data_IF_351320946518
#
_entry.id   IF_351320946518
#
_cell.length_a   1.000
_cell.length_b   1.000
_cell.length_c   1.000
_cell.angle_alpha   90.00
_cell.angle_beta   90.00
_cell.angle_gamma   90.00
#
_symmetry.space_group_name_H-M   'P 1'
#
loop_
_entity.id
_entity.type
_entity.pdbx_description
1 polymer ?
#
# COMPACT_ATOMS: atom_id res chain seq x y z
N UNK A 1 8.15 19.94 -1.30
CA UNK A 1 8.91 19.91 -0.39
C UNK A 1 9.27 21.63 -0.12
N UNK A 2 8.36 22.12 1.27
CA UNK A 2 8.72 23.25 1.85
C UNK A 2 9.06 23.20 3.11
N UNK A 3 10.38 23.73 3.09
CA UNK A 3 11.06 24.32 4.10
C UNK A 3 10.63 25.76 4.56
N UNK A 4 10.69 25.52 6.28
CA UNK A 4 9.81 26.77 6.32
C UNK A 4 10.76 27.04 7.16
N UNK A 5 12.28 28.13 7.33
CA UNK A 5 13.17 28.38 8.36
C UNK A 5 12.32 29.44 9.37
N UNK A 6 12.06 29.07 10.44
CA UNK A 6 12.14 29.88 11.57
C UNK A 6 13.72 30.38 12.47
N UNK A 7 13.88 31.12 12.38
CA UNK A 7 15.13 31.52 12.96
C UNK A 7 15.06 32.28 14.73
N UNK A 8 14.09 33.26 15.07
CA UNK A 8 13.96 33.77 15.80
C UNK A 8 12.93 33.38 17.15
N UNK A 9 12.42 32.26 17.39
CA UNK A 9 10.97 32.10 17.91
C UNK A 9 11.50 30.45 18.48
N UNK A 10 12.13 30.21 19.20
CA UNK A 10 12.51 29.06 19.55
C UNK A 10 11.40 28.16 20.51
N UNK A 11 10.81 29.02 21.21
CA UNK A 11 9.52 28.35 21.71
C UNK A 11 8.84 27.81 20.84
N UNK A 12 8.44 28.12 19.57
CA UNK A 12 7.21 28.18 18.16
C UNK A 12 8.16 26.98 18.03
N UNK A 13 9.74 27.43 17.66
CA UNK A 13 9.93 25.66 16.49
C UNK A 13 10.11 24.78 17.60
N UNK A 14 10.38 24.55 19.11
CA UNK A 14 10.21 23.44 20.01
C UNK A 14 8.77 23.00 19.87
N UNK A 15 7.66 23.75 19.74
CA UNK A 15 5.85 23.91 19.53
C UNK A 15 6.25 22.71 18.57
N UNK A 16 6.61 23.38 17.51
CA UNK A 16 6.73 22.35 15.51
C UNK A 16 6.86 21.65 15.91
N UNK A 17 8.65 21.04 16.27
CA UNK A 17 9.72 19.60 16.61
C UNK A 17 8.37 18.79 17.13
N UNK A 18 7.70 19.22 18.63
CA UNK A 18 6.96 18.44 19.32
C UNK A 18 5.85 18.22 18.25
N UNK A 19 5.26 19.02 17.84
CA UNK A 19 3.89 18.79 16.91
C UNK A 19 4.54 17.65 15.81
N UNK A 20 5.74 17.42 15.15
CA UNK A 20 5.70 16.74 14.04
C UNK A 20 6.19 15.23 15.13
N UNK A 21 6.23 15.01 15.52
CA UNK A 21 6.70 13.86 16.59
C UNK A 21 5.29 12.58 15.56
N UNK A 22 6.32 12.04 14.73
CA UNK A 22 5.66 10.74 14.74
C UNK A 22 6.93 9.41 14.70
N UNK A 23 5.51 8.20 15.41
CA UNK A 23 6.80 7.40 15.56
C UNK A 23 6.29 6.16 14.16
N UNK A 24 7.05 5.40 13.53
CA UNK A 24 6.48 4.62 12.37
C UNK A 24 7.11 3.64 12.71
N UNK A 25 6.58 2.17 12.47
CA UNK A 25 6.87 0.50 12.72
C UNK A 25 6.36 0.32 10.93
N UNK A 26 7.34 -0.30 10.51
CA UNK A 26 6.88 -0.94 9.32
C UNK A 26 7.47 -2.68 9.46
N UNK A 27 6.42 -3.32 9.15
CA UNK A 27 6.29 -4.93 9.45
C UNK A 27 6.28 -5.76 8.40
N UNK A 28 7.18 -6.31 7.40
CA UNK A 28 6.86 -7.29 6.01
C UNK A 28 7.27 -8.30 6.18
N UNK A 29 6.21 -9.27 6.15
CA UNK A 29 6.17 -10.39 6.06
C UNK A 29 6.28 -11.12 4.87
N UNK A 30 6.56 -12.27 4.18
CA UNK A 30 6.43 -13.17 2.98
C UNK A 30 6.45 -14.50 3.52
N UNK A 31 5.46 -15.17 3.01
CA UNK A 31 5.59 -16.87 3.37
C UNK A 31 5.23 -17.75 1.94
N UNK A 32 6.31 -18.58 1.20
CA UNK A 32 5.98 -19.53 0.35
C UNK A 32 5.61 -20.94 0.84
N UNK A 33 4.39 -21.04 1.21
CA UNK A 33 4.41 -22.51 1.78
C UNK A 33 4.41 -23.29 0.55
N UNK A 34 5.19 -24.45 0.33
CA UNK A 34 5.06 -25.70 -0.59
C UNK A 34 5.07 -25.51 -2.13
N UNK A 35 5.46 -24.29 -2.67
CA UNK A 35 5.78 -24.06 -3.73
C UNK A 35 4.28 -23.13 -4.26
N UNK A 36 3.31 -23.64 -3.42
CA UNK A 36 1.82 -23.19 -4.52
C UNK A 36 0.96 -22.37 -3.64
N UNK A 37 1.23 -21.76 -2.52
CA UNK A 37 0.65 -21.04 -1.67
C UNK A 37 1.72 -19.64 -1.20
N UNK A 38 1.80 -18.67 -1.99
CA UNK A 38 2.30 -17.52 -1.42
C UNK A 38 1.91 -16.36 -0.96
N UNK A 39 1.91 -15.75 0.60
CA UNK A 39 1.38 -14.69 0.89
C UNK A 39 2.34 -13.93 1.28
N UNK A 40 2.19 -12.87 1.05
CA UNK A 40 2.57 -11.32 1.00
C UNK A 40 1.71 -10.16 1.80
N UNK A 41 2.28 -9.77 3.21
CA UNK A 41 1.86 -8.97 3.79
C UNK A 41 2.81 -7.70 4.24
N UNK A 42 2.31 -6.64 4.12
CA UNK A 42 2.88 -5.36 4.48
C UNK A 42 2.27 -4.63 5.44
N UNK A 43 2.33 -4.29 6.88
CA UNK A 43 1.71 -3.81 8.07
C UNK A 43 2.71 -2.38 8.12
N UNK A 44 1.86 -1.30 8.49
CA UNK A 44 2.63 0.05 8.94
C UNK A 44 1.84 0.50 9.91
N UNK A 45 2.62 0.32 11.09
CA UNK A 45 1.38 1.36 12.36
C UNK A 45 2.95 2.81 12.62
N UNK A 46 1.71 3.78 13.16
CA UNK A 46 2.55 4.96 13.12
C UNK A 46 1.64 5.42 14.57
N UNK A 47 2.12 5.55 15.27
CA UNK A 47 1.51 6.87 16.50
C UNK A 47 2.02 8.43 16.23
N UNK A 48 0.73 8.89 16.57
CA UNK A 48 0.84 10.11 15.86
C UNK A 48 0.39 11.11 17.10
N UNK A 49 0.84 11.88 17.79
CA UNK A 49 0.73 13.25 18.00
C UNK A 49 0.64 14.67 17.57
N UNK A 50 -0.07 15.25 18.10
CA UNK A 50 -0.39 16.51 17.49
C UNK A 50 -0.36 17.12 19.00
N UNK A 51 0.22 18.52 18.91
CA UNK A 51 0.30 19.66 20.75
C UNK A 51 0.54 20.63 19.86
N UNK A 52 -1.10 21.65 20.02
CA UNK A 52 -0.79 22.53 18.93
C UNK A 52 -1.24 23.72 20.36
N UNK A 53 0.03 24.66 21.20
CA UNK A 53 -0.39 25.33 21.81
C UNK A 53 0.13 26.47 21.51
N UNK A 54 -1.02 27.75 21.27
CA UNK A 54 -1.07 28.98 20.62
C UNK A 54 -1.83 30.23 20.81
N UNK A 55 -1.22 31.14 21.71
CA UNK A 55 -2.15 32.14 22.37
C UNK A 55 -3.55 31.67 22.72
N UNK A 56 -3.27 30.55 23.86
CA UNK A 56 -4.73 30.23 24.67
C UNK A 56 -5.32 29.01 23.96
N UNK A 57 -5.17 28.72 22.75
CA UNK A 57 -6.01 27.62 21.77
C UNK A 57 -5.15 26.38 22.21
N UNK A 58 -5.07 25.55 22.79
CA UNK A 58 -4.84 24.34 23.73
C UNK A 58 -5.40 22.98 22.65
N UNK A 59 -4.79 22.75 22.02
CA UNK A 59 -5.55 21.38 21.04
C UNK A 59 -4.54 20.44 20.93
N UNK A 60 -4.83 19.51 21.70
CA UNK A 60 -3.66 18.15 21.80
C UNK A 60 -4.37 16.67 20.59
N UNK A 61 -4.18 16.49 19.94
CA UNK A 61 -4.70 14.91 19.56
C UNK A 61 -3.69 13.72 19.31
N UNK A 62 -3.51 12.82 19.90
CA UNK A 62 -2.89 11.60 19.82
C UNK A 62 -3.81 10.76 19.17
N UNK A 63 -3.12 9.95 18.31
CA UNK A 63 -3.56 8.45 18.02
C UNK A 63 -2.84 7.54 16.89
N UNK A 64 -3.40 6.68 16.84
CA UNK A 64 -2.50 5.01 16.49
C UNK A 64 -3.22 4.99 14.95
N UNK A 65 -2.37 4.94 13.84
CA UNK A 65 -2.55 4.73 12.70
C UNK A 65 -1.94 3.51 11.87
N UNK A 66 -2.66 3.11 11.16
CA UNK A 66 -1.95 1.29 10.81
C UNK A 66 -2.90 1.18 9.58
N UNK A 67 -1.40 0.60 8.76
CA UNK A 67 -2.28 0.27 7.08
C UNK A 67 -1.76 -1.33 7.09
N UNK A 68 -2.39 -1.71 6.48
CA UNK A 68 -2.25 -3.40 6.00
C UNK A 68 -2.34 -3.37 4.82
N UNK A 69 -1.15 -4.45 3.76
CA UNK A 69 -1.69 -4.61 2.81
C UNK A 69 -1.74 -6.05 2.99
N UNK A 70 -2.38 -6.71 2.19
CA UNK A 70 -1.82 -8.19 1.73
C UNK A 70 -2.62 -8.91 0.85
N UNK A 71 -1.42 -9.78 0.42
CA UNK A 71 -1.54 -10.49 -1.33
C UNK A 71 -1.35 -11.72 -0.45
N UNK A 72 -2.28 -12.94 -0.90
CA UNK A 72 -2.45 -14.12 -0.92
C UNK A 72 -2.41 -15.00 -2.64
N UNK A 73 -1.79 -15.60 -3.18
CA UNK A 73 -1.93 -16.07 -4.21
C UNK A 73 -1.80 -17.61 -4.16
N UNK A 74 -2.83 -18.61 -4.65
CA UNK A 74 -2.69 -20.24 -4.52
C UNK A 74 -2.87 -20.57 -5.99
N UNK A 75 -1.54 -21.46 -6.30
CA UNK A 75 -1.45 -22.13 -7.57
C UNK A 75 -2.22 -23.50 -7.99
N UNK A 76 -3.22 -23.30 -8.54
CA UNK A 76 -3.81 -24.81 -8.31
C UNK A 76 -3.15 -25.40 -9.23
N UNK A 77 -3.41 -27.39 -9.48
CA UNK A 77 -3.06 -28.03 -11.23
C UNK A 77 -3.68 -27.84 -12.01
N UNK A 78 -3.52 -28.07 -13.23
CA UNK A 78 -3.82 -27.81 -14.63
C UNK A 78 -3.55 -26.03 -14.74
N UNK A 79 -3.12 -25.65 -14.31
CA UNK A 79 -2.37 -23.83 -14.58
C UNK A 79 -3.79 -22.78 -14.12
N UNK A 80 -4.58 -23.36 -13.14
CA UNK A 80 -5.53 -22.02 -12.59
C UNK A 80 -4.63 -21.78 -11.44
N UNK A 81 -4.68 -20.60 -11.46
CA UNK A 81 -4.79 -19.55 -10.03
C UNK A 81 -5.56 -19.01 -9.69
N UNK A 82 -5.56 -18.87 -8.02
CA UNK A 82 -6.23 -17.69 -7.69
C UNK A 82 -5.67 -16.52 -6.70
N UNK A 83 -5.85 -15.65 -6.72
CA UNK A 83 -5.02 -14.55 -5.96
C UNK A 83 -6.62 -13.30 -5.29
N UNK A 84 -5.92 -13.48 -4.05
CA UNK A 84 -6.60 -12.10 -3.27
C UNK A 84 -5.51 -11.15 -2.93
N UNK A 85 -6.17 -9.88 -2.82
CA UNK A 85 -5.86 -8.34 -2.57
C UNK A 85 -6.78 -8.13 -1.48
N UNK A 86 -5.70 -7.49 -0.58
CA UNK A 86 -6.54 -6.96 -0.26
C UNK A 86 -6.08 -5.36 1.03
N UNK A 87 -6.26 -4.14 1.13
CA UNK A 87 -5.45 -2.77 1.51
C UNK A 87 -6.70 -2.50 2.49
N UNK A 88 -6.15 -2.20 3.41
CA UNK A 88 -6.75 -1.78 5.16
C UNK A 88 -6.35 -0.29 4.83
N UNK A 89 -7.03 0.73 5.52
CA UNK A 89 -6.27 2.26 6.00
C UNK A 89 -7.03 2.43 7.09
N UNK A 90 -6.35 2.63 8.59
CA UNK A 90 -7.30 2.83 9.56
C UNK A 90 -7.55 4.61 9.56
N UNK A 91 -8.41 4.81 10.36
CA UNK A 91 -8.81 6.61 10.47
C UNK A 91 -7.76 7.25 11.08
N UNK A 92 -7.58 8.38 10.77
CA UNK A 92 -5.71 9.28 10.73
C UNK A 92 -6.49 10.54 11.23
N UNK A 93 -5.46 10.55 12.46
CA UNK A 93 -5.52 11.34 13.75
C UNK A 93 -5.25 12.87 12.93
N UNK A 94 -5.66 14.20 12.68
CA UNK A 94 -5.73 15.76 12.36
C UNK A 94 -6.01 16.61 13.44
N UNK A 95 -4.97 17.40 12.90
CA UNK A 95 -5.53 18.88 14.04
C UNK A 95 -6.90 18.94 14.16
N UNK A 96 -7.54 18.86 13.49
CA UNK A 96 -9.36 19.26 13.08
C UNK A 96 -9.98 18.03 12.58
N UNK A 97 -9.84 17.31 13.51
CA UNK A 97 -10.33 15.89 13.30
C UNK A 97 -9.70 14.82 12.59
N UNK A 98 -10.83 13.75 12.65
CA UNK A 98 -10.37 12.36 11.78
C UNK A 98 -10.57 12.47 10.52
N UNK A 99 -9.41 11.88 9.40
CA UNK A 99 -9.68 11.05 8.66
C UNK A 99 -10.56 9.78 8.45
N UNK A 100 -10.81 9.49 7.40
CA UNK A 100 -11.47 8.55 7.40
C UNK A 100 -10.94 7.18 6.78
N UNK A 101 -11.30 5.69 7.68
CA UNK A 101 -10.65 4.82 7.24
C UNK A 101 -10.96 4.28 5.37
N UNK A 102 -10.60 3.12 5.42
CA UNK A 102 -11.16 2.70 4.15
C UNK A 102 -10.69 0.98 4.37
N UNK A 103 -11.59 0.29 3.90
CA UNK A 103 -10.86 -1.28 3.51
C UNK A 103 -11.41 -1.61 2.19
N UNK A 104 -10.55 -2.19 1.16
CA UNK A 104 -11.01 -2.75 -0.37
C UNK A 104 -10.35 -3.85 -0.40
N UNK A 105 -10.99 -4.70 -1.33
CA UNK A 105 -10.74 -6.29 -1.49
C UNK A 105 -10.72 -6.65 -2.82
N UNK A 106 -9.60 -7.71 -3.32
CA UNK A 106 -10.28 -7.88 -4.78
C UNK A 106 -9.17 -10.06 -5.27
N UNK A 107 -10.50 -10.17 -5.47
CA UNK A 107 -10.66 -11.71 -5.84
C UNK A 107 -9.91 -11.86 -7.04
N UNK A 108 -9.73 -12.30 -7.85
CA UNK A 108 -8.87 -12.68 -9.07
C UNK A 108 -8.72 -14.05 -9.14
N UNK A 109 -9.40 -14.71 -10.59
CA UNK A 109 -8.48 -15.80 -10.48
C UNK A 109 -8.89 -16.23 -11.93
N UNK A 110 -7.18 -17.07 -12.18
CA UNK A 110 -6.89 -16.97 -13.67
C UNK A 110 -6.55 -18.35 -14.41
N UNK A 111 -6.90 -18.69 -15.16
CA UNK A 111 -6.89 -20.16 -16.05
C UNK A 111 -5.95 -19.61 -17.25
N UNK A 112 -4.59 -20.12 -17.35
CA UNK A 112 -3.69 -20.31 -18.39
C UNK A 112 -3.77 -21.47 -19.25
N UNK A 113 -3.80 -21.09 -20.45
CA UNK A 113 -3.68 -22.69 -21.60
C UNK A 113 -2.49 -22.23 -22.37
N UNK A 114 -2.12 -23.45 -23.63
CA UNK A 114 -1.25 -23.08 -24.57
C UNK A 114 -0.38 -23.26 -23.68
N UNK A 115 0.20 -24.07 -23.03
CA UNK A 115 1.86 -23.89 -22.36
C UNK A 115 1.70 -22.41 -21.73
N UNK A 116 1.17 -21.82 -21.03
CA UNK A 116 1.56 -20.47 -20.47
C UNK A 116 1.18 -19.64 -21.48
N UNK A 117 1.14 -19.75 -22.66
CA UNK A 117 1.26 -18.38 -23.89
C UNK A 117 -0.28 -18.15 -23.64
N UNK A 118 -1.63 -18.16 -23.42
CA UNK A 118 -2.37 -18.06 -23.08
C UNK A 118 -2.93 -17.96 -21.84
N UNK A 119 -3.49 -16.36 -21.03
CA UNK A 119 -4.79 -16.51 -20.11
C UNK A 119 -5.38 -16.37 -20.05
N UNK A 120 -6.44 -16.57 -19.73
CA UNK A 120 -8.08 -15.58 -19.12
C UNK A 120 -8.20 -15.41 -17.64
N UNK A 121 -8.52 -14.29 -17.28
CA UNK A 121 -8.77 -14.34 -16.09
C UNK A 121 -10.08 -13.33 -15.62
N UNK A 122 -10.74 -13.51 -14.79
CA UNK A 122 -11.85 -13.09 -13.86
C UNK A 122 -11.67 -12.04 -13.04
N UNK A 123 -11.71 -10.99 -12.66
CA UNK A 123 -11.47 -10.31 -11.24
C UNK A 123 -12.76 -9.58 -10.61
N UNK A 124 -12.88 -9.63 -9.26
CA UNK A 124 -14.02 -8.40 -8.63
C UNK A 124 -13.11 -8.05 -7.76
N UNK A 125 -13.51 -6.76 -7.99
CA UNK A 125 -12.97 -5.90 -6.47
C UNK A 125 -14.60 -5.31 -5.26
N UNK A 126 -14.40 -5.49 -4.18
CA UNK A 126 -14.96 -5.41 -3.39
C UNK A 126 -16.78 -5.75 -3.85
N UNK A 127 -16.74 -7.38 -4.36
CA UNK A 127 -18.20 -7.93 -4.79
C UNK A 127 -19.25 -7.88 -4.24
N UNK A 128 -18.98 -7.66 -2.91
CA UNK A 128 -19.94 -7.06 -1.76
C UNK A 128 -20.91 -5.99 -1.01
N UNK A 129 -20.06 -5.03 -1.61
CA UNK A 129 -19.44 -3.79 -1.01
C UNK A 129 -19.96 -2.85 -2.05
N UNK A 130 -21.28 -2.42 -2.44
CA UNK A 130 -21.44 -1.08 -3.33
C UNK A 130 -20.35 -0.07 -3.29
N UNK A 131 -20.55 0.73 -2.09
CA UNK A 131 -19.57 1.94 -1.51
C UNK A 131 -18.35 1.66 -0.93
N UNK A 132 -17.08 2.02 -0.81
CA UNK A 132 -16.23 2.31 0.22
C UNK A 132 -17.22 3.23 1.09
N UNK A 133 -17.17 3.38 2.44
CA UNK A 133 -17.56 4.61 3.08
C UNK A 133 -16.63 5.22 3.93
N UNK A 134 -16.37 6.70 3.11
CA UNK A 134 -15.28 7.33 4.31
C UNK A 134 -15.75 8.23 5.35
N UNK A 135 -15.68 7.91 6.25
CA UNK A 135 -16.48 9.01 7.61
C UNK A 135 -15.20 9.96 7.87
N UNK A 136 -15.41 11.41 8.26
CA UNK A 136 -14.81 12.04 8.48
C UNK A 136 -15.48 12.94 9.59
N UNK A 137 -14.93 13.37 10.34
CA UNK A 137 -14.95 13.89 11.47
C UNK A 137 -14.65 15.40 11.53
N UNK A 138 -14.77 16.26 11.29
CA UNK A 138 -14.15 17.72 11.41
C UNK A 138 -14.61 18.10 12.96
N UNK A 139 -13.72 18.60 13.75
CA UNK A 139 -13.83 19.44 14.90
C UNK A 139 -13.58 21.15 14.82
N UNK A 140 -14.27 21.95 15.13
CA UNK A 140 -14.18 23.30 15.21
C UNK A 140 -14.40 23.65 16.62
N UNK A 141 -13.64 24.81 16.83
CA UNK A 141 -13.94 25.28 18.46
C UNK A 141 -15.63 25.03 19.01
N UNK A 142 -16.49 25.79 18.44
CA UNK A 142 -18.24 25.43 18.99
C UNK A 142 -18.99 24.16 17.77
N UNK A 143 -18.27 23.93 17.18
CA UNK A 143 -19.00 22.89 16.25
C UNK A 143 -17.90 21.97 15.94
N UNK A 144 -19.19 20.73 16.20
CA UNK A 144 -18.42 19.24 15.02
C UNK A 144 -19.28 18.67 13.80
N UNK A 145 -18.99 18.63 13.01
CA UNK A 145 -19.21 18.42 11.48
C UNK A 145 -18.88 16.80 11.37
N UNK A 146 -19.73 16.23 10.77
CA UNK A 146 -19.92 14.39 10.54
C UNK A 146 -19.73 14.68 9.12
N UNK A 147 -19.07 14.36 8.11
CA UNK A 147 -19.14 13.99 6.86
C UNK A 147 -18.82 12.51 6.43
N UNK A 148 -20.38 12.36 5.62
CA UNK A 148 -19.60 10.98 4.92
C UNK A 148 -19.59 10.89 3.33
N UNK A 149 -18.25 10.41 2.56
CA UNK A 149 -18.06 10.36 1.45
C UNK A 149 -18.45 8.71 1.15
N UNK A 150 -18.90 8.18 -0.25
CA UNK A 150 -19.23 6.68 -0.63
C UNK A 150 -18.26 7.04 -1.80
N UNK A 151 -17.63 6.45 -2.04
CA UNK A 151 -16.60 5.84 -3.30
C UNK A 151 -16.91 4.79 -3.61
N UNK A 152 -17.74 4.60 -4.84
CA UNK A 152 -18.32 3.69 -6.04
C UNK A 152 -16.72 2.40 -6.10
N UNK A 153 -16.43 1.60 -5.17
CA UNK A 153 -15.40 0.96 -5.83
C UNK A 153 -15.51 -0.77 -6.00
N UNK A 154 -17.00 -0.95 -6.11
CA UNK A 154 -17.17 -2.41 -6.59
C UNK A 154 -16.98 -2.37 -8.29
N UNK A 155 -16.46 -3.49 -8.44
CA UNK A 155 -15.71 -3.30 -10.16
C UNK A 155 -15.94 -4.90 -10.53
N UNK A 156 -15.86 -5.15 -11.42
CA UNK A 156 -15.76 -6.94 -12.18
C UNK A 156 -14.84 -6.67 -13.56
N UNK A 157 -13.63 -7.62 -13.95
CA UNK A 157 -12.90 -7.45 -14.29
C UNK A 157 -12.56 -8.63 -15.45
N UNK A 158 -12.66 -8.63 -16.90
CA UNK A 158 -12.03 -9.66 -17.68
C UNK A 158 -10.93 -9.37 -18.18
N UNK A 159 -10.11 -10.39 -17.89
CA UNK A 159 -8.57 -9.83 -18.81
C UNK A 159 -7.75 -11.14 -19.48
N UNK A 160 -7.58 -10.95 -20.63
CA UNK A 160 -7.02 -11.79 -21.50
C UNK A 160 -5.72 -11.04 -22.08
N UNK A 161 -4.73 -12.16 -22.06
CA UNK A 161 -3.02 -11.58 -22.36
C UNK A 161 -3.09 -13.36 -23.37
N UNK A 162 -1.90 -12.69 -24.03
CA UNK A 162 -1.98 -13.39 -24.78
C UNK A 162 0.23 -12.73 -25.45
N UNK A 163 0.81 -13.93 -24.96
CA UNK A 163 2.51 -14.13 -25.25
C UNK A 163 2.75 -14.30 -26.60
N UNK A 164 3.03 -13.43 -27.48
CA UNK A 164 3.97 -13.58 -29.03
C UNK A 164 5.62 -13.64 -28.44
N UNK A 165 6.42 -14.93 -28.72
CA UNK A 165 7.62 -14.52 -28.90
C UNK A 165 8.40 -15.53 -28.03
N UNK A 166 9.74 -16.33 -29.00
CA UNK A 166 10.03 -17.50 -27.96
C UNK A 166 11.88 -16.46 -27.86
N UNK A 167 11.76 -15.69 -26.98
CA UNK A 167 13.08 -14.80 -27.23
C UNK A 167 14.05 -16.34 -26.25
N UNK A 168 14.99 -16.83 -27.23
CA UNK A 168 15.79 -17.70 -27.39
C UNK A 168 16.91 -16.72 -26.56
N UNK A 169 17.38 -15.91 -25.93
CA UNK A 169 18.86 -15.52 -25.82
C UNK A 169 19.96 -16.77 -25.94
N UNK A 170 20.38 -16.82 -27.32
CA UNK A 170 21.67 -17.60 -27.75
C UNK A 170 22.47 -16.94 -26.77
N UNK A 171 23.14 -17.55 -25.32
CA UNK A 171 24.06 -17.49 -24.74
C UNK A 171 25.80 -17.98 -25.61
N UNK A 172 25.78 -17.12 -26.20
CA UNK A 172 27.16 -17.11 -26.94
C UNK A 172 28.15 -16.85 -25.91
N UNK A 173 28.46 -17.89 -24.94
CA UNK A 173 30.18 -17.60 -23.81
C UNK A 173 30.72 -17.15 -25.00
N UNK A 174 31.05 -16.37 -25.32
CA UNK A 174 32.68 -15.76 -25.70
C UNK A 174 33.60 -16.19 -24.66
N UNK A 175 34.34 -17.39 -25.15
CA UNK A 175 35.50 -17.63 -24.64
C UNK A 175 36.23 -16.57 -24.63
N UNK A 176 37.12 -15.57 -23.06
CA UNK A 176 37.91 -15.22 -23.19
C UNK A 176 39.03 -15.59 -23.81
N UNK A 177 39.67 -15.48 -24.46
CA UNK A 177 41.21 -16.37 -24.67
C UNK A 177 41.89 -15.27 -24.06
N UNK A 178 42.15 -15.42 -23.18
CA UNK A 178 43.64 -14.68 -22.39
C UNK A 178 44.80 -14.02 -23.79
N UNK A 179 44.88 -12.97 -23.65
CA UNK A 179 45.73 -12.61 -24.58
C UNK A 179 47.31 -12.93 -24.44
N UNK A 180 47.71 -14.25 -25.22
CA UNK A 180 48.83 -14.62 -25.13
C UNK A 180 49.94 -13.62 -24.98
N UNK A 181 50.68 -13.48 -23.80
CA UNK A 181 51.80 -12.34 -24.56
C UNK A 181 53.21 -13.05 -24.62
N UNK A 182 53.70 -12.34 -25.47
CA UNK A 182 54.74 -12.74 -26.35
C UNK A 182 56.00 -12.60 -25.63
N UNK A 183 56.60 -13.70 -24.90
CA UNK A 183 58.16 -13.94 -24.17
C UNK A 183 59.09 -13.05 -25.12
N UNK A 184 59.77 -12.40 -24.89
CA UNK A 184 61.19 -11.59 -24.86
C UNK A 184 62.32 -12.88 -24.69
#
# INVERSE_FOLDING_TARGET
MKILIIEDETELSDSISKYLTTEQFTCEAAYDYHSKLTLRSNAMISHKAIIFNYKGLDQNTDGMEYRLNLNAAYQFPKELSAELFGNYNSPRVGIQGTNASFLFYTMAIRKQFMNKKMSVGLSATDPFNKYINQNTTIIQAANRQYAIRQVPYRSFGITFSYKFGNLKFDHKEESTKDPEIPAL
#
